data_IF_890845679514
#
_entry.id   IF_890845679514
#
_cell.length_a   1.000
_cell.length_b   1.000
_cell.length_c   1.000
_cell.angle_alpha   90.00
_cell.angle_beta   90.00
_cell.angle_gamma   90.00
#
_symmetry.space_group_name_H-M   'P 1'
#
loop_
_entity.id
_entity.type
_entity.pdbx_description
1 polymer ?
#
# COMPACT_ATOMS: atom_id res chain seq x y z
N UNK A 1 9.99 -2.22 -8.40
CA UNK A 1 9.76 -1.11 -8.23
C UNK A 1 10.08 -0.14 -6.79
N UNK A 2 10.52 -0.75 -5.78
CA UNK A 2 10.50 -0.24 -4.51
C UNK A 2 12.30 -0.23 -4.39
N UNK A 3 13.51 -0.64 -4.85
CA UNK A 3 14.16 -0.43 -5.09
C UNK A 3 15.28 1.06 -5.49
N UNK A 4 14.51 1.82 -6.15
CA UNK A 4 15.04 2.78 -6.35
C UNK A 4 14.57 3.53 -5.00
N UNK A 5 13.11 3.68 -4.55
CA UNK A 5 13.00 4.56 -3.23
C UNK A 5 13.74 4.17 -2.43
N UNK A 6 14.22 2.46 -2.28
CA UNK A 6 15.18 2.32 -0.89
C UNK A 6 16.45 3.07 -1.00
N UNK A 7 16.99 3.51 -2.82
CA UNK A 7 18.30 4.39 -2.65
C UNK A 7 17.97 6.04 -2.20
N UNK A 8 16.68 6.43 -1.37
CA UNK A 8 16.79 7.75 -1.91
C UNK A 8 16.03 8.63 -3.06
N UNK A 9 16.04 7.93 -3.70
CA UNK A 9 15.19 8.64 -4.98
C UNK A 9 13.94 8.59 -4.98
N UNK A 10 13.19 9.58 -5.21
CA UNK A 10 11.53 9.76 -5.58
C UNK A 10 11.72 9.21 -6.48
N UNK A 11 10.66 7.82 -6.58
CA UNK A 11 9.88 7.04 -7.75
C UNK A 11 8.48 6.88 -7.68
N UNK A 12 8.10 7.22 -8.62
CA UNK A 12 6.50 6.87 -9.10
C UNK A 12 6.85 5.51 -10.46
N UNK A 13 6.58 4.43 -10.22
CA UNK A 13 5.93 3.19 -10.75
C UNK A 13 4.98 3.48 -12.03
N UNK A 14 5.19 2.99 -12.77
CA UNK A 14 4.08 2.70 -13.56
C UNK A 14 3.17 1.20 -13.80
N UNK A 15 2.32 1.31 -13.57
CA UNK A 15 1.26 0.34 -13.30
C UNK A 15 0.55 -0.42 -14.27
N UNK A 16 0.84 -1.22 -15.09
CA UNK A 16 -0.62 -2.04 -16.03
C UNK A 16 -2.04 -2.47 -15.01
N UNK A 17 -3.03 -1.72 -15.50
CA UNK A 17 -4.37 -1.57 -15.00
C UNK A 17 -4.50 -3.34 -14.32
N UNK A 18 -4.36 -4.14 -15.30
CA UNK A 18 -4.55 -5.61 -14.50
C UNK A 18 -3.64 -6.58 -13.35
N UNK A 19 -2.88 -5.23 -12.57
CA UNK A 19 -2.09 -5.26 -12.01
C UNK A 19 -2.44 -4.36 -10.83
N UNK A 20 -3.11 -4.01 -10.42
CA UNK A 20 -3.62 -2.85 -9.43
C UNK A 20 -3.43 -3.25 -7.92
N UNK A 21 -4.15 -4.36 -7.95
CA UNK A 21 -4.30 -5.16 -6.61
C UNK A 21 -2.95 -5.74 -6.62
N UNK A 22 -2.37 -6.21 -6.93
CA UNK A 22 -1.23 -6.52 -6.90
C UNK A 22 0.24 -5.25 -6.68
N UNK A 23 0.07 -4.33 -6.70
CA UNK A 23 1.28 -3.05 -6.73
C UNK A 23 0.84 -2.79 -5.53
N UNK A 24 -1.10 -2.42 -4.74
CA UNK A 24 -1.50 -2.30 -3.71
C UNK A 24 -0.94 -3.40 -2.50
N UNK A 25 -0.83 -4.97 -2.85
CA UNK A 25 -0.26 -5.85 -2.27
C UNK A 25 1.26 -5.82 -1.78
N UNK A 26 2.14 -5.32 -2.86
CA UNK A 26 3.28 -5.29 -2.80
C UNK A 26 3.41 -3.68 -1.96
N UNK A 27 2.89 -3.30 -1.83
CA UNK A 27 3.16 -1.79 -1.33
C UNK A 27 2.99 -2.06 0.06
N UNK A 28 2.13 -2.61 0.56
CA UNK A 28 2.40 -3.04 2.04
C UNK A 28 3.37 -4.10 2.45
N UNK A 29 3.58 -5.26 1.66
CA UNK A 29 4.87 -6.10 2.16
C UNK A 29 5.98 -5.63 2.30
N UNK A 30 6.04 -4.65 1.46
CA UNK A 30 7.40 -3.59 1.99
C UNK A 30 7.39 -2.68 2.56
N UNK A 31 6.39 -2.52 3.16
CA UNK A 31 6.49 -1.69 4.22
C UNK A 31 6.12 0.14 3.44
N UNK A 32 5.65 0.44 2.61
CA UNK A 32 5.49 1.31 1.84
C UNK A 32 3.79 1.58 1.39
N UNK A 33 2.41 1.38 2.33
CA UNK A 33 1.49 1.66 2.21
C UNK A 33 0.72 2.62 1.42
N UNK A 34 1.69 3.66 1.29
CA UNK A 34 1.14 5.05 1.28
C UNK A 34 1.93 5.28 -0.83
N UNK A 35 2.58 4.02 -0.85
CA UNK A 35 3.23 4.26 -2.24
C UNK A 35 2.67 4.81 -3.82
N UNK A 36 2.85 5.99 -4.12
CA UNK A 36 1.64 6.39 -5.24
C UNK A 36 2.32 5.73 -6.88
N UNK A 37 1.42 5.88 -7.49
CA UNK A 37 2.19 4.90 -8.54
C UNK A 37 0.59 5.31 -9.76
N UNK A 38 0.86 5.59 -10.99
CA UNK A 38 0.29 6.04 -12.28
C UNK A 38 0.00 4.04 -13.06
N UNK A 39 -1.32 4.30 -13.16
CA UNK A 39 -1.52 3.34 -14.15
C UNK A 39 -2.04 3.58 -15.26
N UNK A 40 -1.35 2.72 -16.21
CA UNK A 40 -1.64 2.18 -18.18
C UNK A 40 -2.83 1.18 -17.84
N UNK A 41 -3.36 1.32 -19.27
CA UNK A 41 -4.23 0.44 -19.24
C UNK A 41 -3.82 -0.75 -19.90
N UNK A 42 -2.39 -0.99 -20.54
CA UNK A 42 -2.38 -2.39 -21.40
C UNK A 42 -0.86 -2.64 -20.12
N UNK A 43 -0.70 -4.10 -20.65
CA UNK A 43 0.31 -4.82 -20.18
C UNK A 43 1.41 -4.67 -21.54
N UNK A 44 2.59 -4.24 -20.76
CA UNK A 44 3.67 -4.03 -21.83
C UNK A 44 4.47 -5.20 -22.56
N UNK A 45 4.06 -6.47 -22.59
CA UNK A 45 4.31 -7.47 -22.40
C UNK A 45 3.46 -8.11 -24.49
N UNK A 46 4.72 -8.30 -24.95
CA UNK A 46 3.60 -8.05 -26.31
C UNK A 46 3.22 -6.86 -26.96
N UNK A 47 2.73 -6.32 -26.48
CA UNK A 47 2.25 -4.75 -26.98
C UNK A 47 3.12 -4.56 -28.22
N UNK A 48 2.35 -4.10 -29.26
CA UNK A 48 2.86 -2.85 -30.45
C UNK A 48 4.08 -1.53 -29.86
N UNK A 49 5.13 -1.32 -30.55
CA UNK A 49 5.87 -0.58 -29.82
C UNK A 49 4.93 1.06 -30.09
N UNK A 50 4.44 1.48 -31.21
CA UNK A 50 3.31 2.84 -31.34
C UNK A 50 2.28 2.85 -29.70
N UNK A 51 1.83 1.42 -29.70
CA UNK A 51 0.80 1.68 -28.17
C UNK A 51 1.61 1.47 -27.08
N UNK A 52 2.84 1.28 -26.99
CA UNK A 52 4.00 1.32 -25.58
C UNK A 52 4.27 2.60 -25.21
N UNK A 53 4.53 3.29 -26.95
CA UNK A 53 4.78 4.97 -26.85
C UNK A 53 3.52 5.43 -26.20
N UNK A 54 2.77 5.47 -26.64
CA UNK A 54 1.26 6.42 -27.20
C UNK A 54 0.62 6.67 -25.55
N UNK A 55 0.61 5.24 -25.03
CA UNK A 55 -0.43 4.95 -23.22
C UNK A 55 1.03 5.53 -22.30
N UNK A 56 2.18 5.47 -22.86
CA UNK A 56 3.27 5.80 -21.73
C UNK A 56 2.95 7.88 -22.03
N UNK A 57 2.77 8.53 -22.52
CA UNK A 57 3.05 9.83 -23.28
C UNK A 57 1.96 10.05 -22.43
N UNK A 58 1.13 9.90 -22.51
CA UNK A 58 -0.89 9.65 -21.88
C UNK A 58 -0.22 9.96 -20.29
N UNK A 59 0.69 8.75 -19.76
CA UNK A 59 0.77 9.08 -18.13
C UNK A 59 1.72 9.88 -17.89
N UNK A 60 2.37 10.51 -18.27
CA UNK A 60 4.01 11.48 -18.31
C UNK A 60 3.29 12.77 -17.53
N UNK A 61 2.28 13.36 -17.57
CA UNK A 61 1.54 14.44 -16.82
C UNK A 61 1.06 14.31 -15.05
N UNK A 62 0.44 12.65 -15.00
CA UNK A 62 0.24 12.01 -14.26
C UNK A 62 1.78 11.65 -13.13
N UNK A 63 2.44 11.18 -13.84
CA UNK A 63 3.56 10.78 -13.26
C UNK A 63 4.41 11.97 -12.47
N UNK A 64 5.08 13.07 -13.46
CA UNK A 64 5.08 14.24 -12.73
C UNK A 64 4.31 14.77 -11.88
N UNK A 65 3.40 15.09 -12.31
CA UNK A 65 1.91 15.37 -11.00
C UNK A 65 2.62 14.73 -9.87
N UNK A 66 2.40 13.37 -9.61
CA UNK A 66 3.35 12.19 -8.30
C UNK A 66 4.56 13.08 -7.63
N UNK A 67 5.19 12.86 -8.63
CA UNK A 67 6.54 13.16 -8.42
C UNK A 67 7.06 14.33 -7.99
N UNK A 68 6.31 15.55 -8.11
CA UNK A 68 6.62 16.90 -8.00
C UNK A 68 5.00 17.08 -6.95
N UNK A 69 4.31 16.46 -6.87
CA UNK A 69 3.27 16.85 -5.39
C UNK A 69 3.89 16.55 -4.09
N UNK A 70 3.94 18.14 -3.06
CA UNK A 70 4.14 17.84 -1.84
C UNK A 70 3.04 16.36 -1.20
N UNK A 71 3.80 15.25 -0.59
CA UNK A 71 3.38 14.26 -0.57
C UNK A 71 2.30 14.04 0.53
N UNK A 72 1.31 14.51 0.74
CA UNK A 72 0.66 14.96 2.12
C UNK A 72 -0.84 14.57 1.91
N UNK A 73 -1.41 13.95 0.59
CA UNK A 73 -3.11 13.42 0.38
C UNK A 73 -3.38 12.22 0.93
N UNK A 74 -2.48 11.34 1.13
CA UNK A 74 -2.79 9.58 1.81
C UNK A 74 -2.19 9.25 3.23
N UNK A 75 -1.52 10.16 4.25
CA UNK A 75 -1.64 10.28 5.20
C UNK A 75 -2.79 11.15 6.23
N UNK A 76 -3.96 10.62 5.85
CA UNK A 76 -4.92 9.91 6.67
C UNK A 76 -4.34 9.47 7.75
N UNK A 77 -3.10 10.16 8.92
CA UNK A 77 -2.81 9.36 10.09
C UNK A 77 -4.57 9.14 10.65
N UNK A 78 -4.93 8.13 10.98
CA UNK A 78 -5.87 8.03 11.21
C UNK A 78 -5.99 8.01 12.61
N UNK A 79 -6.12 8.78 13.66
CA UNK A 79 -5.80 9.52 14.79
C UNK A 79 -4.83 8.68 15.52
N UNK A 80 -4.03 8.14 15.70
CA UNK A 80 -3.67 7.12 16.08
C UNK A 80 -3.93 6.83 18.01
N UNK A 81 -4.63 6.17 17.62
CA UNK A 81 -5.56 5.78 18.88
C UNK A 81 -4.39 4.88 19.51
N UNK A 82 -3.47 5.59 21.02
CA UNK A 82 -2.24 5.52 21.61
C UNK A 82 -3.34 4.27 22.41
N UNK A 83 -4.69 4.10 22.94
CA UNK A 83 -5.38 2.82 23.50
C UNK A 83 -6.43 1.77 22.48
N UNK A 84 -6.30 1.18 22.11
CA UNK A 84 -7.61 0.10 21.46
C UNK A 84 -8.26 -0.67 22.47
N UNK A 85 -9.33 -0.60 22.43
CA UNK A 85 -10.25 -1.47 23.48
C UNK A 85 -11.28 -2.54 23.08
N UNK A 86 -11.08 -3.68 23.37
CA UNK A 86 -11.76 -5.00 23.14
C UNK A 86 -12.70 -5.19 23.87
N UNK A 87 -13.77 -5.82 23.64
CA UNK A 87 -14.86 -6.58 24.52
C UNK A 87 -14.94 -7.77 24.11
N UNK A 88 -15.77 -8.52 24.81
CA UNK A 88 -16.30 -10.03 25.16
C UNK A 88 -16.74 -10.11 26.43
N UNK A 89 -17.35 -11.59 25.79
CA UNK A 89 -18.68 -12.39 27.07
C UNK A 89 -17.42 -12.75 28.30
N UNK A 90 -16.44 -12.61 28.30
CA UNK A 90 -15.17 -12.79 29.15
C UNK A 90 -13.98 -12.36 28.69
N UNK A 91 -12.61 -12.70 29.87
CA UNK A 91 -11.14 -12.00 29.17
C UNK A 91 -10.72 -12.97 27.91
N UNK A 92 -11.18 -14.22 28.12
CA UNK A 92 -10.62 -14.90 26.58
C UNK A 92 -11.19 -14.12 25.48
N UNK A 93 -13.03 -14.32 25.24
CA UNK A 93 -13.36 -13.85 24.00
C UNK A 93 -12.81 -12.12 23.65
N UNK A 94 -12.17 -11.32 24.92
CA UNK A 94 -11.79 -10.39 24.48
C UNK A 94 -10.70 -10.41 24.04
N UNK A 95 -9.51 -11.47 24.63
CA UNK A 95 -8.31 -11.87 23.59
C UNK A 95 -8.31 -12.16 22.80
N UNK A 96 -9.04 -12.84 22.06
CA UNK A 96 -9.78 -13.83 21.01
C UNK A 96 -9.83 -12.66 19.90
N UNK A 97 -10.91 -11.58 20.18
CA UNK A 97 -11.53 -10.58 18.94
C UNK A 97 -10.30 -9.48 19.00
N UNK A 98 -9.25 -9.42 19.85
CA UNK A 98 -8.25 -9.05 19.89
C UNK A 98 -6.94 -9.13 18.89
N UNK A 99 -6.69 -10.48 18.82
CA UNK A 99 -5.89 -11.59 17.90
C UNK A 99 -6.31 -11.50 16.76
N UNK A 100 -7.69 -11.33 16.29
CA UNK A 100 -8.40 -11.25 15.28
C UNK A 100 -8.48 -10.35 14.27
N UNK A 101 -8.60 -8.98 15.15
CA UNK A 101 -8.32 -7.70 14.59
C UNK A 101 -7.03 -7.19 14.14
N UNK A 102 -5.87 -7.76 15.36
CA UNK A 102 -4.31 -7.80 14.90
C UNK A 102 -4.17 -8.25 13.79
N UNK A 103 -4.62 -9.35 13.69
CA UNK A 103 -4.28 -10.33 12.50
C UNK A 103 -4.98 -9.34 11.30
N UNK A 104 -6.44 -9.44 11.02
CA UNK A 104 -6.83 -8.34 9.94
C UNK A 104 -5.77 -6.89 9.89
N UNK A 105 -5.48 -6.59 10.46
CA UNK A 105 -4.86 -5.30 10.38
C UNK A 105 -3.08 -5.68 9.66
N UNK A 106 -2.42 -6.82 10.18
CA UNK A 106 -1.55 -7.28 9.60
C UNK A 106 -0.11 -6.40 10.67
N UNK A 107 -0.98 -6.72 11.51
CA UNK A 107 -0.03 -5.82 13.39
C UNK A 107 0.41 -7.38 13.87
N UNK A 108 0.13 -8.55 13.28
CA UNK A 108 0.41 -9.80 14.39
C UNK A 108 0.86 -10.84 13.15
N UNK A 109 1.98 -11.83 13.09
CA UNK A 109 1.99 -12.96 12.96
C UNK A 109 1.90 -14.10 12.73
N UNK A 110 0.02 -14.06 13.08
CA UNK A 110 -0.73 -15.18 13.62
C UNK A 110 -0.36 -15.84 14.90
N UNK A 111 1.09 -15.79 15.99
CA UNK A 111 1.27 -16.17 17.17
C UNK A 111 0.45 -15.21 18.04
N UNK A 112 -0.01 -16.17 19.36
CA UNK A 112 -0.98 -15.27 20.14
C UNK A 112 -0.03 -14.07 20.85
N UNK A 113 -0.71 -12.80 20.63
CA UNK A 113 -0.60 -11.51 21.25
C UNK A 113 -1.11 -11.69 22.32
N UNK A 114 -0.51 -10.92 23.72
CA UNK A 114 -1.10 -10.51 25.12
C UNK A 114 -0.98 -9.17 25.17
N UNK A 115 -2.39 -8.51 26.07
CA UNK A 115 -2.09 -7.30 26.12
C UNK A 115 -1.14 -7.02 27.43
N UNK A 116 0.00 -5.80 27.00
CA UNK A 116 0.15 -5.43 28.54
C UNK A 116 -0.39 -5.24 29.96
N UNK A 117 0.04 -6.08 30.91
CA UNK A 117 -0.70 -5.99 32.25
C UNK A 117 -0.09 -5.03 33.14
#
# INVERSE_FOLDING_TARGET
MIEIEKMGKPAVPIVSGRFEDDAIASSKTFGMPDLQFVIVPRIYRNLADDLCISQTEDAIDDLIGCLTSDGSNSASNPQQEDTIRFEGDDRYDAVLKMNAEFLRRDWSDALPLFPPT
#
